data_IF_989183573294
#
_entry.id   IF_989183573294
#
_cell.length_a   1.000
_cell.length_b   1.000
_cell.length_c   1.000
_cell.angle_alpha   90.00
_cell.angle_beta   90.00
_cell.angle_gamma   90.00
#
_symmetry.space_group_name_H-M   'P 1'
#
loop_
_entity.id
_entity.type
_entity.pdbx_description
1 polymer ?
#
# COMPACT_ATOMS: atom_id res chain seq x y z
N UNK A 1 21.10 11.20 -14.52
CA UNK A 1 19.67 10.67 -14.13
C UNK A 1 19.49 10.27 -12.60
N UNK A 2 18.58 10.84 -11.86
CA UNK A 2 18.11 10.01 -11.00
C UNK A 2 17.39 9.02 -11.01
N UNK A 3 17.36 7.90 -10.31
CA UNK A 3 16.23 6.32 -10.27
C UNK A 3 15.99 6.53 -8.83
N UNK A 4 14.79 6.68 -8.38
CA UNK A 4 13.90 6.98 -7.02
C UNK A 4 13.38 5.59 -7.13
N UNK A 5 13.01 4.96 -5.70
CA UNK A 5 13.10 3.44 -5.62
C UNK A 5 13.13 2.34 -6.71
N UNK A 6 14.86 2.26 -6.38
CA UNK A 6 15.89 1.09 -7.40
C UNK A 6 15.52 0.09 -6.83
N UNK A 7 15.14 0.00 -5.78
CA UNK A 7 15.40 -1.59 -5.27
C UNK A 7 13.49 -2.18 -5.97
N UNK A 8 12.91 -1.50 -6.65
CA UNK A 8 11.82 -2.18 -7.10
C UNK A 8 11.57 -2.83 -8.64
N UNK A 9 12.65 -2.10 -9.34
CA UNK A 9 12.74 -1.66 -10.80
C UNK A 9 14.12 -3.22 -11.14
N UNK A 10 13.25 -4.31 -11.47
CA UNK A 10 13.65 -5.55 -12.25
C UNK A 10 15.36 -5.61 -12.98
N UNK A 11 16.02 -6.51 -12.86
CA UNK A 11 17.31 -6.50 -13.45
C UNK A 11 17.46 -6.02 -15.14
N UNK A 12 16.51 -6.59 -15.59
CA UNK A 12 16.46 -6.51 -16.76
C UNK A 12 15.91 -5.10 -17.28
N UNK A 13 15.18 -4.21 -17.04
CA UNK A 13 14.88 -2.70 -16.54
C UNK A 13 15.85 -2.12 -16.65
N UNK A 14 16.80 -2.65 -15.38
CA UNK A 14 18.03 -1.47 -14.92
C UNK A 14 18.85 -1.55 -15.72
N UNK A 15 18.96 -2.52 -16.34
CA UNK A 15 20.29 -3.07 -17.43
C UNK A 15 20.22 -2.46 -18.63
N UNK A 16 18.67 -2.04 -19.37
CA UNK A 16 18.30 -1.15 -20.25
C UNK A 16 18.72 0.11 -19.94
N UNK A 17 18.13 0.97 -18.99
CA UNK A 17 18.17 2.16 -18.80
C UNK A 17 20.08 2.26 -18.57
N UNK A 18 21.21 1.74 -17.28
CA UNK A 18 22.64 1.46 -17.69
C UNK A 18 23.12 1.97 -18.89
N UNK A 19 22.80 0.91 -19.62
CA UNK A 19 23.20 0.36 -20.94
C UNK A 19 22.94 2.07 -21.69
N UNK A 20 22.01 2.35 -21.90
CA UNK A 20 21.88 4.04 -22.45
C UNK A 20 22.35 4.79 -21.50
N UNK A 21 22.35 5.11 -20.10
CA UNK A 21 23.18 6.19 -20.00
C UNK A 21 24.27 5.88 -20.21
N UNK A 22 25.13 4.92 -19.96
CA UNK A 22 27.03 4.67 -20.50
C UNK A 22 26.71 5.17 -21.72
N UNK A 23 25.88 4.66 -22.78
CA UNK A 23 26.30 5.03 -24.68
C UNK A 23 26.36 7.10 -24.00
N UNK A 24 25.63 7.54 -23.35
CA UNK A 24 25.30 8.81 -23.18
C UNK A 24 26.57 9.75 -22.57
N UNK A 25 27.27 8.79 -21.60
CA UNK A 25 28.03 9.98 -20.43
C UNK A 25 27.65 9.89 -19.45
N UNK A 26 26.04 9.20 -19.40
CA UNK A 26 25.47 10.13 -18.37
C UNK A 26 25.51 9.62 -16.49
N UNK A 27 26.04 10.07 -15.95
CA UNK A 27 26.14 10.03 -14.76
C UNK A 27 24.58 9.64 -13.86
N UNK A 28 24.66 8.17 -13.20
CA UNK A 28 23.06 8.13 -13.46
C UNK A 28 23.57 7.51 -11.46
N UNK A 29 22.39 8.02 -10.72
CA UNK A 29 21.94 8.25 -9.06
C UNK A 29 20.95 7.09 -8.73
N UNK A 30 21.69 6.28 -8.34
CA UNK A 30 20.36 5.08 -7.61
C UNK A 30 19.79 5.15 -6.34
N UNK A 31 18.74 6.09 -5.96
CA UNK A 31 18.07 5.78 -4.36
C UNK A 31 16.79 4.86 -4.49
N UNK A 32 16.99 4.28 -3.32
CA UNK A 32 16.02 3.29 -3.03
C UNK A 32 16.36 2.50 -1.16
N UNK A 33 15.59 1.50 -0.82
CA UNK A 33 15.63 0.66 -0.13
C UNK A 33 16.38 -0.85 -0.59
N UNK A 34 17.20 -1.09 0.17
CA UNK A 34 18.01 -2.62 -0.35
C UNK A 34 17.27 -3.85 0.19
N UNK A 35 16.58 -3.27 1.55
CA UNK A 35 15.79 -4.22 2.39
C UNK A 35 14.25 -4.17 2.30
N UNK A 36 14.08 -3.34 1.45
CA UNK A 36 12.25 -3.38 0.65
C UNK A 36 12.14 -4.97 0.00
N UNK A 37 10.52 -5.10 0.32
CA UNK A 37 10.15 -6.27 -0.58
C UNK A 37 10.65 -6.42 -1.73
N UNK A 38 11.38 -7.69 -2.11
CA UNK A 38 12.78 -8.19 -3.80
C UNK A 38 11.27 -7.70 -5.06
N UNK A 39 11.98 -7.19 -5.56
CA UNK A 39 11.44 -7.21 -7.02
C UNK A 39 10.41 -8.12 -7.04
N UNK A 40 9.40 -8.55 -8.33
CA UNK A 40 8.76 -9.68 -8.50
C UNK A 40 9.62 -10.17 -9.62
N UNK A 41 10.52 -9.19 -10.41
CA UNK A 41 11.75 -10.34 -11.34
C UNK A 41 12.38 -10.59 -10.41
N UNK A 42 12.91 -11.55 -11.08
CA UNK A 42 14.80 -12.08 -10.35
C UNK A 42 15.65 -10.83 -10.34
N UNK A 43 16.20 -11.04 -9.18
CA UNK A 43 17.68 -10.40 -8.97
C UNK A 43 17.12 -9.58 -8.59
N UNK A 44 18.18 -9.02 -7.75
CA UNK A 44 18.57 -7.95 -6.73
C UNK A 44 19.43 -7.07 -7.30
N UNK A 45 19.39 -6.68 -8.69
CA UNK A 45 20.02 -5.69 -9.11
C UNK A 45 20.83 -4.55 -8.47
N UNK A 46 19.63 -3.89 -7.81
CA UNK A 46 19.74 -2.51 -6.89
C UNK A 46 21.18 -3.48 -5.84
N UNK A 47 20.77 -4.31 -5.16
CA UNK A 47 21.35 -4.97 -4.07
C UNK A 47 23.26 -5.15 -4.47
N UNK A 48 23.28 -5.64 -5.55
CA UNK A 48 24.44 -5.94 -6.29
C UNK A 48 25.58 -4.83 -6.53
N UNK A 49 24.64 -4.00 -7.00
CA UNK A 49 25.10 -2.59 -7.57
C UNK A 49 25.78 -1.76 -5.99
N UNK A 50 24.98 -1.71 -5.05
CA UNK A 50 25.30 -1.06 -3.55
C UNK A 50 26.62 -1.45 -2.91
N UNK A 51 26.28 -2.83 -2.84
CA UNK A 51 27.54 -3.99 -2.96
C UNK A 51 29.22 -3.36 -3.68
N UNK A 52 29.07 -3.22 -5.03
CA UNK A 52 29.87 -3.26 -5.73
C UNK A 52 30.69 -2.23 -6.22
N UNK A 53 29.74 -1.21 -6.06
CA UNK A 53 29.97 0.34 -6.26
C UNK A 53 30.25 1.30 -5.01
N UNK A 54 29.77 0.61 -3.74
CA UNK A 54 29.63 1.18 -2.34
C UNK A 54 27.96 2.07 -2.83
N UNK A 55 27.86 2.33 -1.65
CA UNK A 55 26.84 3.38 -1.24
C UNK A 55 26.70 4.43 -0.11
N UNK A 56 25.98 5.27 0.12
CA UNK A 56 25.66 6.14 1.43
C UNK A 56 24.89 6.07 1.72
N UNK A 57 24.06 5.94 3.51
CA UNK A 57 23.05 5.33 3.86
C UNK A 57 22.37 6.67 4.58
N UNK A 58 21.34 6.76 4.65
CA UNK A 58 20.64 7.94 4.96
C UNK A 58 20.19 7.17 6.49
N UNK A 59 21.24 6.96 7.73
CA UNK A 59 20.78 6.86 8.89
C UNK A 59 19.93 7.56 9.87
N UNK A 60 19.99 9.07 9.33
CA UNK A 60 19.03 9.54 10.39
C UNK A 60 17.24 9.16 9.69
N UNK A 61 17.16 8.58 10.82
CA UNK A 61 15.23 8.23 11.33
C UNK A 61 14.14 9.25 11.04
N UNK A 62 14.22 10.13 10.21
CA UNK A 62 13.28 11.73 10.27
C UNK A 62 11.73 11.62 10.30
N UNK A 63 11.41 10.52 10.28
CA UNK A 63 9.63 10.00 9.64
C UNK A 63 8.95 9.60 11.17
N UNK A 64 9.71 9.20 11.91
CA UNK A 64 8.87 8.93 13.68
C UNK A 64 9.06 9.89 14.52
N UNK A 65 8.56 10.38 15.02
CA UNK A 65 8.69 11.57 15.93
C UNK A 65 9.01 10.72 17.67
N UNK A 66 8.35 9.74 18.56
CA UNK A 66 8.04 8.80 18.80
C UNK A 66 9.65 8.28 19.29
N UNK A 67 10.31 8.23 20.40
CA UNK A 67 11.77 7.95 20.49
C UNK A 67 11.46 6.21 20.28
N UNK A 68 10.43 5.05 21.05
CA UNK A 68 10.33 4.18 20.90
C UNK A 68 10.16 3.65 19.36
N UNK A 69 9.47 4.38 18.88
CA UNK A 69 9.53 3.65 16.91
C UNK A 69 10.82 4.18 16.12
N UNK A 70 11.74 4.99 16.40
CA UNK A 70 13.23 5.12 16.06
C UNK A 70 13.85 4.44 16.73
N UNK A 71 13.62 3.40 17.48
CA UNK A 71 14.29 2.61 18.39
C UNK A 71 13.57 1.06 17.66
N UNK A 72 12.55 0.98 17.52
CA UNK A 72 12.33 -0.21 17.13
C UNK A 72 12.92 -0.36 15.38
N UNK A 73 12.65 0.67 14.77
CA UNK A 73 13.22 1.25 13.49
C UNK A 73 14.86 0.67 13.23
N UNK A 74 15.57 0.94 14.25
CA UNK A 74 16.98 0.87 14.53
C UNK A 74 17.11 -0.56 14.75
N UNK A 75 16.35 -1.52 15.75
CA UNK A 75 16.23 -2.79 15.64
C UNK A 75 15.81 -3.34 14.68
N UNK A 76 15.05 -3.13 13.69
CA UNK A 76 14.29 -3.39 12.23
C UNK A 76 15.98 -3.28 11.51
N UNK A 77 16.82 -2.18 10.96
CA UNK A 77 17.57 -1.81 10.27
C UNK A 77 19.27 -2.63 10.76
N UNK A 78 19.06 -3.23 12.35
CA UNK A 78 20.18 -4.49 12.62
C UNK A 78 19.95 -5.88 12.88
N UNK A 79 18.68 -6.04 11.73
CA UNK A 79 18.65 -7.31 12.10
C UNK A 79 17.37 -7.87 13.19
N UNK A 80 17.53 -7.47 14.26
CA UNK A 80 16.92 -7.36 15.29
C UNK A 80 15.21 -7.29 15.30
N UNK A 81 13.83 -8.23 14.55
CA UNK A 81 13.13 -7.76 14.36
C UNK A 81 12.41 -8.27 16.08
N UNK A 82 12.85 -9.09 16.55
CA UNK A 82 12.37 -9.96 17.55
C UNK A 82 11.94 -8.41 18.77
N UNK A 83 13.41 -7.62 18.71
CA UNK A 83 13.18 -6.43 19.85
C UNK A 83 12.22 -5.30 19.31
N UNK A 84 12.32 -5.29 18.07
CA UNK A 84 11.38 -4.02 17.05
C UNK A 84 10.47 -4.95 17.48
N UNK A 85 10.04 -6.04 17.44
CA UNK A 85 8.33 -6.54 17.42
C UNK A 85 7.47 -6.19 18.97
N UNK A 86 8.64 -6.61 20.34
CA UNK A 86 8.69 -6.16 21.14
C UNK A 86 8.66 -4.71 22.18
N UNK A 87 8.88 -3.97 21.55
CA UNK A 87 8.58 -2.37 21.38
C UNK A 87 7.56 -2.44 21.01
N UNK A 88 6.89 -2.62 19.64
CA UNK A 88 5.30 -2.38 19.28
C UNK A 88 4.48 -2.93 20.07
N UNK A 89 4.65 -4.01 20.80
CA UNK A 89 3.97 -4.87 21.93
C UNK A 89 3.90 -3.76 22.69
N UNK A 90 5.14 -3.70 23.38
CA UNK A 90 5.27 -2.91 24.57
C UNK A 90 4.34 -1.34 24.83
N UNK A 91 4.03 -1.01 23.50
CA UNK A 91 3.37 0.60 23.28
C UNK A 91 1.85 -0.28 22.97
N UNK A 92 1.47 -0.90 23.00
CA UNK A 92 0.15 -1.54 22.33
C UNK A 92 -0.19 -1.32 21.28
N UNK A 93 1.05 -1.38 19.92
CA UNK A 93 0.78 -1.19 18.75
C UNK A 93 0.98 -2.73 18.07
N UNK A 94 0.82 -3.57 18.91
CA UNK A 94 0.52 -4.92 18.49
C UNK A 94 -0.31 -6.01 19.18
N UNK A 95 -1.20 -5.80 18.65
CA UNK A 95 -2.61 -7.51 19.11
C UNK A 95 -2.61 -9.05 18.30
N UNK A 96 -2.35 -9.92 18.85
CA UNK A 96 -2.34 -11.04 18.56
C UNK A 96 -3.87 -11.83 18.95
N UNK A 97 -4.47 -11.85 17.31
CA UNK A 97 -5.90 -12.91 17.49
C UNK A 97 -5.34 -14.49 17.26
N UNK A 98 -6.36 -15.24 18.15
CA UNK A 98 -6.22 -16.85 17.82
C UNK A 98 -6.79 -16.92 16.13
N UNK A 99 -7.41 -16.65 15.42
CA UNK A 99 -7.83 -16.97 14.13
C UNK A 99 -7.78 -15.68 13.22
N UNK A 100 -7.39 -15.90 11.90
CA UNK A 100 -7.33 -15.22 10.98
C UNK A 100 -8.65 -14.12 10.60
N UNK A 101 -9.89 -14.63 11.23
CA UNK A 101 -11.28 -14.23 11.22
C UNK A 101 -10.93 -13.39 12.21
N UNK A 102 -10.85 -13.43 13.56
CA UNK A 102 -10.86 -12.29 14.68
C UNK A 102 -9.70 -11.18 14.36
N UNK A 103 -8.60 -11.67 13.31
CA UNK A 103 -7.94 -10.06 13.47
C UNK A 103 -8.63 -9.24 12.51
N UNK A 104 -8.77 -10.23 11.25
CA UNK A 104 -9.98 -9.04 10.32
C UNK A 104 -10.86 -8.04 11.26
N UNK A 105 -11.51 -9.23 12.05
CA UNK A 105 -12.55 -8.30 12.55
C UNK A 105 -12.38 -7.34 13.84
N UNK A 106 -11.07 -7.42 14.69
CA UNK A 106 -9.96 -6.31 14.89
C UNK A 106 -9.31 -5.22 14.45
N UNK A 107 -9.14 -5.61 13.24
CA UNK A 107 -8.96 -4.56 12.02
C UNK A 107 -9.93 -3.48 11.75
N UNK A 108 -10.88 -4.27 11.34
CA UNK A 108 -12.27 -3.06 10.97
C UNK A 108 -12.62 -2.71 12.22
N UNK A 109 -12.52 -2.72 13.42
CA UNK A 109 -13.20 -2.12 14.52
C UNK A 109 -12.23 -0.76 14.83
N UNK A 110 -10.85 -1.60 14.56
CA UNK A 110 -9.74 -0.20 15.05
C UNK A 110 -10.26 0.76 13.46
N UNK A 111 -10.39 0.26 12.43
CA UNK A 111 -10.78 0.94 11.39
C UNK A 111 -11.94 2.04 11.60
N UNK A 112 -12.98 1.55 12.13
CA UNK A 112 -13.81 2.05 12.64
C UNK A 112 -14.03 2.87 13.55
N UNK A 113 -12.96 2.45 14.54
CA UNK A 113 -12.81 3.83 15.58
C UNK A 113 -12.12 4.78 15.49
N UNK A 114 -11.55 4.49 14.25
CA UNK A 114 -10.52 5.49 13.85
C UNK A 114 -11.37 6.54 12.73
N UNK A 115 -11.62 5.88 12.24
CA UNK A 115 -13.12 6.85 11.19
C UNK A 115 -13.83 7.96 11.98
N UNK A 116 -14.34 7.32 13.33
CA UNK A 116 -15.11 8.19 14.30
C UNK A 116 -14.39 9.45 15.00
N UNK A 117 -12.74 8.93 15.10
CA UNK A 117 -12.74 9.87 16.05
C UNK A 117 -11.48 10.98 15.25
N UNK A 118 -11.13 10.60 13.67
CA UNK A 118 -10.73 11.86 12.74
C UNK A 118 -11.36 11.86 11.64
N UNK A 119 -12.40 12.63 11.35
CA UNK A 119 -13.40 11.87 10.13
C UNK A 119 -12.26 12.24 8.98
N UNK A 120 -11.71 13.28 8.68
CA UNK A 120 -10.77 13.56 7.92
C UNK A 120 -9.46 12.78 7.52
N UNK A 121 -9.41 12.65 8.50
CA UNK A 121 -7.80 11.54 8.50
C UNK A 121 -7.79 10.88 7.45
N UNK A 122 -6.56 10.10 7.25
CA UNK A 122 -6.59 8.93 5.86
C UNK A 122 -6.40 7.93 6.62
N UNK A 123 -6.79 6.95 6.05
CA UNK A 123 -6.72 5.62 6.65
C UNK A 123 -6.73 4.46 5.42
N UNK A 124 -5.75 3.37 5.70
CA UNK A 124 -5.70 2.27 5.06
C UNK A 124 -5.48 1.13 5.72
N UNK A 125 -6.38 -0.06 5.32
CA UNK A 125 -5.88 -1.37 6.09
C UNK A 125 -5.08 -1.77 5.05
N UNK A 126 -3.78 -2.26 5.69
CA UNK A 126 -2.85 -3.10 4.82
C UNK A 126 -3.21 -4.68 5.40
N UNK A 127 -3.22 -5.79 4.07
CA UNK A 127 -3.60 -7.24 4.33
C UNK A 127 -2.47 -7.71 3.45
N UNK A 128 -2.25 -9.44 3.53
CA UNK A 128 -1.48 -9.94 3.11
C UNK A 128 -2.03 -10.61 1.57
N UNK A 129 -2.90 -10.85 1.44
CA UNK A 129 -3.71 -11.08 0.92
C UNK A 129 -4.65 -10.89 -0.19
N UNK A 130 -4.93 -11.07 -1.51
CA UNK A 130 -5.87 -10.31 -2.04
C UNK A 130 -7.74 -10.67 -1.83
N UNK A 131 -7.79 -11.65 -1.76
CA UNK A 131 -8.79 -12.42 -0.77
C UNK A 131 -9.19 -11.99 0.67
N UNK A 132 -8.21 -11.28 1.98
CA UNK A 132 -8.23 -10.56 2.96
C UNK A 132 -8.37 -9.42 2.42
N UNK A 133 -7.87 -8.29 1.54
CA UNK A 133 -8.23 -7.23 0.94
C UNK A 133 -9.62 -7.21 0.66
N UNK A 134 -10.37 -8.37 -0.02
CA UNK A 134 -11.58 -7.90 -0.65
C UNK A 134 -12.59 -7.93 0.59
N UNK A 135 -12.91 -8.61 1.17
CA UNK A 135 -13.49 -8.77 2.40
C UNK A 135 -12.86 -7.70 3.57
N UNK A 136 -11.98 -6.75 2.95
CA UNK A 136 -11.96 -5.81 4.56
C UNK A 136 -12.65 -4.35 3.51
N UNK A 137 -11.98 -4.73 2.09
CA UNK A 137 -12.34 -3.90 1.51
C UNK A 137 -14.41 -3.50 1.41
N UNK A 138 -14.69 -4.71 1.71
CA UNK A 138 -16.62 -4.80 1.64
C UNK A 138 -16.88 -4.33 3.07
N UNK A 139 -16.13 -5.22 3.81
CA UNK A 139 -16.80 -4.69 5.50
C UNK A 139 -16.66 -3.20 5.44
N UNK A 140 -15.89 -2.42 5.09
CA UNK A 140 -15.26 -0.92 5.79
C UNK A 140 -16.69 -0.39 4.68
N UNK A 141 -16.40 -0.56 3.60
CA UNK A 141 -17.81 0.25 2.84
C UNK A 141 -19.09 -0.20 3.46
N UNK A 142 -19.40 -1.57 3.85
CA UNK A 142 -20.77 -1.44 4.61
C UNK A 142 -21.17 -0.89 5.80
N UNK A 143 -19.96 -0.53 6.86
CA UNK A 143 -19.96 0.15 7.87
C UNK A 143 -20.08 1.61 7.60
N UNK A 144 -19.78 2.25 6.30
CA UNK A 144 -19.59 3.57 5.66
C UNK A 144 -21.47 4.14 5.66
N UNK A 145 -22.05 2.73 4.63
CA UNK A 145 -22.99 2.58 4.45
C UNK A 145 -24.25 2.62 5.55
N UNK A 146 -23.84 1.47 6.59
CA UNK A 146 -24.67 1.84 7.68
C UNK A 146 -24.72 2.87 8.89
N UNK A 147 -23.54 3.54 8.31
CA UNK A 147 -23.83 4.60 9.21
C UNK A 147 -24.13 6.14 8.60
N UNK A 148 -24.29 5.96 7.19
CA UNK A 148 -25.22 6.65 6.48
C UNK A 148 -24.03 8.12 5.84
N UNK A 149 -22.72 7.21 5.50
CA UNK A 149 -21.39 8.13 5.37
C UNK A 149 -21.12 8.26 3.57
N UNK A 150 -22.45 7.55 3.54
CA UNK A 150 -22.37 7.55 1.36
C UNK A 150 -23.25 8.17 0.80
N UNK A 151 -23.34 8.33 -0.71
CA UNK A 151 -24.61 8.71 -1.23
C UNK A 151 -25.14 7.06 -1.62
N UNK A 152 -26.10 7.38 -2.78
CA UNK A 152 -26.68 6.36 -3.61
C UNK A 152 -25.64 5.20 -4.21
N UNK A 153 -25.99 4.24 -4.47
CA UNK A 153 -25.41 3.37 -5.13
C UNK A 153 -25.34 3.18 -5.95
N UNK A 154 -24.29 3.09 -6.94
CA UNK A 154 -23.96 3.39 -8.57
C UNK A 154 -22.98 2.25 -8.98
N UNK A 155 -23.93 1.58 -10.12
CA UNK A 155 -22.91 0.14 -10.90
C UNK A 155 -21.97 0.74 -11.80
N UNK A 156 -20.63 0.77 -11.48
CA UNK A 156 -19.88 1.36 -12.09
C UNK A 156 -18.78 -0.54 -13.30
N UNK A 157 -18.66 -0.04 -14.48
CA UNK A 157 -17.71 -0.91 -14.75
C UNK A 157 -16.58 -0.37 -14.83
N UNK A 158 -15.38 -1.79 -13.47
CA UNK A 158 -14.00 -1.45 -13.67
C UNK A 158 -13.42 -2.31 -14.48
N UNK A 159 -11.99 -2.14 -14.37
CA UNK A 159 -11.51 -2.94 -15.03
C UNK A 159 -9.88 -2.51 -14.28
N UNK A 160 -9.31 -4.06 -14.44
CA UNK A 160 -8.29 -4.81 -13.39
C UNK A 160 -7.09 -5.58 -14.28
N UNK A 161 -5.90 -5.23 -14.37
CA UNK A 161 -5.04 -5.67 -14.91
C UNK A 161 -4.42 -7.25 -14.06
N UNK A 162 -4.31 -8.14 -14.78
CA UNK A 162 -4.11 -9.64 -14.00
C UNK A 162 -3.18 -10.16 -14.85
N UNK A 163 -1.91 -10.58 -14.46
CA UNK A 163 -0.91 -11.21 -14.79
C UNK A 163 -1.12 -12.63 -14.58
N UNK A 164 -0.75 -13.31 -15.75
CA UNK A 164 -1.39 -14.99 -16.16
C UNK A 164 -0.17 -15.92 -15.99
N UNK A 165 -0.62 -17.20 -15.45
CA UNK A 165 0.26 -17.89 -15.54
C UNK A 165 1.71 -17.98 -16.40
N UNK A 166 1.25 -18.03 -17.65
CA UNK A 166 2.25 -17.70 -18.73
C UNK A 166 3.30 -16.04 -19.18
N UNK A 167 3.03 -15.53 -18.08
CA UNK A 167 3.31 -13.83 -17.57
C UNK A 167 2.68 -12.83 -18.84
N UNK A 168 1.96 -13.14 -19.40
CA UNK A 168 0.84 -12.23 -20.07
C UNK A 168 0.02 -11.34 -19.06
N UNK A 169 -0.38 -9.86 -19.51
CA UNK A 169 -1.25 -9.54 -18.87
C UNK A 169 -2.60 -9.32 -19.47
N UNK A 170 -3.54 -10.06 -18.53
CA UNK A 170 -5.00 -10.08 -18.89
C UNK A 170 -5.61 -8.75 -18.45
N UNK A 171 -7.00 -8.14 -19.03
CA UNK A 171 -7.61 -7.27 -18.71
C UNK A 171 -9.16 -7.59 -18.23
N UNK A 172 -9.22 -7.65 -16.61
CA UNK A 172 -10.61 -8.64 -16.23
C UNK A 172 -11.28 -7.18 -15.99
N UNK A 173 -12.33 -7.07 -16.55
CA UNK A 173 -13.61 -6.77 -16.56
C UNK A 173 -14.68 -7.23 -15.15
N UNK A 174 -15.29 -5.65 -14.54
CA UNK A 174 -16.05 -6.37 -13.54
C UNK A 174 -16.82 -5.33 -13.14
N UNK A 175 -18.10 -5.59 -12.68
CA UNK A 175 -19.19 -4.27 -11.82
C UNK A 175 -18.51 -4.30 -10.57
N UNK A 176 -18.42 -2.99 -10.33
CA UNK A 176 -18.08 -2.16 -8.80
C UNK A 176 -19.39 -1.48 -8.75
N UNK A 177 -20.21 -1.55 -7.12
CA UNK A 177 -21.02 -0.70 -6.08
C UNK A 177 -20.22 0.65 -5.47
N UNK A 178 -20.74 1.69 -6.78
CA UNK A 178 -19.64 3.07 -5.97
C UNK A 178 -20.64 4.05 -5.45
N UNK A 179 -21.02 4.76 -4.45
CA UNK A 179 -21.73 6.01 -4.44
C UNK A 179 -20.78 7.26 -3.77
N UNK A 180 -21.39 8.40 -3.74
CA UNK A 180 -20.79 9.38 -3.10
C UNK A 180 -19.56 9.21 -1.82
N UNK A 181 -18.63 9.06 -1.55
CA UNK A 181 -17.76 9.36 -0.30
C UNK A 181 -17.23 8.25 -0.13
N UNK A 182 -17.10 7.48 -1.52
CA UNK A 182 -16.71 5.95 -1.77
C UNK A 182 -15.41 6.44 -1.27
N UNK A 183 -14.39 5.75 -1.33
CA UNK A 183 -12.68 5.43 -1.05
C UNK A 183 -12.46 4.51 -2.19
N UNK A 184 -11.79 5.07 -2.79
CA UNK A 184 -11.35 4.51 -4.32
C UNK A 184 -9.41 4.28 -4.00
N UNK A 185 -9.12 3.53 -5.16
CA UNK A 185 -7.67 3.27 -5.20
C UNK A 185 -7.77 3.23 -7.13
N UNK A 186 -6.09 3.98 -7.48
CA UNK A 186 -5.86 3.78 -8.71
C UNK A 186 -5.18 2.72 -9.13
N UNK A 187 -5.92 2.09 -10.03
CA UNK A 187 -4.87 0.90 -10.17
C UNK A 187 -3.73 0.73 -11.76
N UNK A 188 -4.02 1.81 -12.27
CA UNK A 188 -2.97 2.20 -13.41
C UNK A 188 -2.68 3.90 -13.57
N UNK A 189 -1.21 3.52 -14.29
CA UNK A 189 -0.93 5.23 -14.34
C UNK A 189 -1.87 6.10 -15.29
N UNK A 190 -2.23 6.94 -15.28
CA UNK A 190 -2.50 7.98 -16.66
C UNK A 190 -2.01 9.28 -16.52
N UNK A 191 -0.96 9.46 -17.16
CA UNK A 191 -0.74 10.79 -17.48
C UNK A 191 -1.44 11.62 -17.59
N UNK A 192 -2.20 11.84 -18.21
CA UNK A 192 -2.93 12.98 -18.90
C UNK A 192 -4.17 13.13 -17.80
N UNK A 193 -4.35 12.31 -16.75
CA UNK A 193 -5.34 12.81 -15.57
C UNK A 193 -3.84 12.73 -14.48
N UNK A 194 -3.02 12.70 -14.50
CA UNK A 194 -1.88 12.68 -13.64
C UNK A 194 -2.04 11.79 -11.93
N UNK A 195 -2.74 10.60 -12.33
CA UNK A 195 -2.87 9.69 -11.61
C UNK A 195 -1.58 8.68 -11.52
N UNK A 196 -1.22 8.40 -10.54
CA UNK A 196 -0.07 6.87 -10.50
C UNK A 196 -1.14 5.62 -9.59
N UNK A 197 -0.92 4.30 -10.22
CA UNK A 197 -1.14 3.32 -9.57
C UNK A 197 -0.50 3.42 -7.88
N UNK A 198 -1.86 3.01 -7.22
CA UNK A 198 -1.48 3.21 -5.95
C UNK A 198 -2.40 4.42 -4.61
N UNK A 199 -2.47 5.60 -6.04
CA UNK A 199 -3.12 6.58 -6.03
C UNK A 199 -4.46 6.14 -5.28
N UNK A 200 -4.84 7.05 -3.79
CA UNK A 200 -6.17 6.80 -3.08
C UNK A 200 -6.69 7.79 -3.64
N UNK A 201 -8.20 8.00 -3.22
CA UNK A 201 -8.91 9.42 -3.71
C UNK A 201 -10.25 9.12 -3.19
N UNK A 202 -10.75 10.10 -2.94
CA UNK A 202 -12.87 9.64 -2.84
C UNK A 202 -13.37 10.52 -3.77
N UNK A 203 -14.27 9.12 -3.84
CA UNK A 203 -15.82 9.68 -5.15
C UNK A 203 -16.50 11.24 -4.30
N UNK A 204 -16.19 11.88 -5.30
CA UNK A 204 -16.98 13.35 -4.80
C UNK A 204 -18.59 12.82 -5.94
N UNK A 205 -18.68 12.02 -6.86
CA UNK A 205 -19.51 12.57 -7.53
C UNK A 205 -19.41 11.11 -8.51
N UNK A 206 -20.33 10.32 -8.65
CA UNK A 206 -20.63 8.97 -9.63
C UNK A 206 -21.88 8.70 -10.73
N UNK A 207 -21.92 8.68 -11.33
CA UNK A 207 -22.59 7.65 -12.38
C UNK A 207 -22.44 7.05 -13.65
N UNK A 208 -23.14 6.50 -13.75
CA UNK A 208 -22.91 4.98 -14.79
C UNK A 208 -21.52 5.08 -15.66
N UNK A 209 -21.32 6.70 -16.21
CA UNK A 209 -20.62 6.49 -17.65
C UNK A 209 -19.13 8.10 -17.10
N UNK A 210 -19.47 8.14 -15.95
CA UNK A 210 -18.08 9.19 -15.24
C UNK A 210 -18.23 8.77 -14.25
N UNK A 211 -17.01 9.42 -13.65
CA UNK A 211 -16.54 9.63 -11.85
C UNK A 211 -16.07 10.87 -12.14
N UNK A 212 -16.27 11.46 -10.65
CA UNK A 212 -15.19 12.80 -10.37
C UNK A 212 -14.68 12.35 -8.90
N UNK A 213 -13.66 12.15 -8.51
CA UNK A 213 -12.66 11.79 -7.45
C UNK A 213 -11.76 12.92 -7.17
N UNK A 214 -11.66 13.22 -5.58
CA UNK A 214 -10.86 13.93 -4.86
C UNK A 214 -9.14 12.89 -4.51
N UNK A 215 -8.20 13.70 -5.07
CA UNK A 215 -7.24 12.81 -5.11
C UNK A 215 -6.72 13.23 -3.52
N UNK A 216 -5.84 12.23 -2.72
CA UNK A 216 -5.02 12.35 -1.44
C UNK A 216 -3.68 13.00 -1.78
N UNK A 217 -3.23 13.86 -1.14
CA UNK A 217 -2.50 14.91 -1.28
C UNK A 217 -2.34 16.13 -0.60
N UNK A 218 -1.22 16.76 -0.47
CA UNK A 218 -1.15 18.35 -0.41
C UNK A 218 -2.15 19.37 -1.03
N UNK A 219 -2.71 18.80 -2.30
CA UNK A 219 -3.39 19.93 -3.15
C UNK A 219 -4.96 19.57 -3.31
N UNK A 220 -5.05 18.32 -2.70
CA UNK A 220 -6.38 17.87 -2.95
C UNK A 220 -7.12 17.95 -4.16
N UNK A 221 -6.45 17.53 -5.23
CA UNK A 221 -6.79 17.45 -6.31
C UNK A 221 -7.91 17.10 -6.98
N UNK A 222 -9.23 17.50 -7.73
CA UNK A 222 -10.24 16.93 -8.16
C UNK A 222 -9.95 16.64 -9.81
N UNK A 223 -10.32 15.09 -10.08
CA UNK A 223 -10.34 14.64 -11.22
C UNK A 223 -11.46 14.09 -11.83
N UNK A 224 -12.03 14.62 -12.83
CA UNK A 224 -13.01 14.06 -13.39
C UNK A 224 -12.51 13.33 -15.04
N UNK A 225 -13.21 12.14 -15.25
CA UNK A 225 -13.35 11.51 -16.14
C UNK A 225 -14.13 10.24 -16.30
N UNK A 226 -14.26 9.96 -17.96
CA UNK A 226 -15.58 8.80 -18.74
C UNK A 226 -14.68 7.59 -18.07
N UNK A 227 -15.79 6.57 -17.66
CA UNK A 227 -15.28 5.17 -17.34
C UNK A 227 -15.13 4.45 -19.07
N UNK A 228 -15.38 5.44 -19.75
CA UNK A 228 -14.90 4.63 -21.37
C UNK A 228 -13.50 4.68 -21.08
N UNK A 229 -12.92 5.97 -20.67
CA UNK A 229 -11.42 6.08 -21.03
C UNK A 229 -10.83 5.14 -19.84
N UNK A 230 -10.76 5.63 -18.63
CA UNK A 230 -10.33 5.15 -17.44
C UNK A 230 -11.08 4.51 -16.59
N UNK A 231 -11.29 2.94 -16.45
CA UNK A 231 -11.60 2.31 -15.26
C UNK A 231 -10.98 1.57 -14.53
N UNK A 232 -9.97 1.91 -14.96
CA UNK A 232 -8.62 0.68 -13.37
C UNK A 232 -9.13 0.88 -12.12
N UNK A 233 -9.93 1.19 -11.42
CA UNK A 233 -10.60 1.43 -10.10
C UNK A 233 -10.71 0.11 -9.15
N UNK A 234 -10.76 0.06 -7.89
CA UNK A 234 -11.06 -0.66 -7.05
C UNK A 234 -11.53 -0.49 -5.66
N UNK A 235 -12.15 -0.21 -4.57
CA UNK A 235 -11.99 0.24 -3.43
C UNK A 235 -10.86 0.42 -2.41
N UNK A 236 -10.62 1.44 -2.28
CA UNK A 236 -9.54 2.04 -1.70
C UNK A 236 -9.16 2.08 0.13
N UNK A 237 -10.42 0.87 0.78
CA UNK A 237 -10.09 1.26 2.28
C UNK A 237 -9.09 -0.06 2.89
N UNK A 238 -8.86 -0.79 1.84
CA UNK A 238 -7.80 -2.18 1.90
C UNK A 238 -6.95 -2.16 1.36
N UNK A 239 -5.64 -2.76 1.13
CA UNK A 239 -4.48 -2.77 0.28
C UNK A 239 -3.43 -3.97 0.40
N UNK A 240 -3.04 -4.04 -0.45
CA UNK A 240 -1.83 -5.06 -0.37
C UNK A 240 -0.87 -4.67 0.24
N UNK A 241 0.06 -5.14 1.51
CA UNK A 241 1.40 -4.61 1.72
C UNK A 241 2.10 -4.22 0.20
N UNK A 242 2.77 -4.87 -0.47
CA UNK A 242 3.38 -4.86 -1.95
C UNK A 242 2.72 -3.74 -2.71
N UNK A 243 1.18 -3.33 -2.60
CA UNK A 243 0.56 -1.89 -3.15
C UNK A 243 0.45 -0.82 -2.70
N UNK A 244 1.03 -0.98 -0.96
CA UNK A 244 0.97 0.33 -0.47
C UNK A 244 2.57 0.69 -0.41
N UNK A 245 3.49 0.28 -1.04
CA UNK A 245 4.69 0.60 -1.17
C UNK A 245 4.46 1.97 -1.58
N UNK A 246 4.77 2.95 -1.04
CA UNK A 246 4.55 4.55 -1.55
C UNK A 246 3.63 5.11 -1.43
N UNK A 247 2.50 4.40 -1.19
CA UNK A 247 0.90 5.18 -0.31
C UNK A 247 1.23 6.08 0.90
N UNK A 248 1.24 7.17 1.15
CA UNK A 248 1.50 7.82 2.27
C UNK A 248 0.37 8.44 2.41
N UNK A 249 -0.41 7.61 3.91
CA UNK A 249 -1.42 7.43 4.67
C UNK A 249 -1.14 7.75 6.14
N UNK A 250 -2.11 8.78 6.81
CA UNK A 250 -1.97 8.75 8.05
C UNK A 250 -1.91 7.39 9.03
N UNK A 251 -2.88 6.96 8.86
CA UNK A 251 -2.91 5.04 9.74
C UNK A 251 -2.87 4.20 8.71
N UNK A 252 -2.46 3.58 9.25
CA UNK A 252 -1.88 2.13 8.63
C UNK A 252 -2.47 0.75 10.13
N UNK A 253 -3.07 0.19 9.60
CA UNK A 253 -3.50 -1.21 10.40
C UNK A 253 -3.17 -2.16 9.52
N UNK A 254 -2.13 -3.22 9.79
CA UNK A 254 -2.11 -4.41 9.49
C UNK A 254 -2.45 -5.79 9.94
N UNK A 255 -2.37 -6.99 8.92
CA UNK A 255 -2.79 -7.93 9.62
C UNK A 255 -1.19 -9.21 8.86
N UNK A 256 -0.59 -10.01 10.05
CA UNK A 256 0.16 -10.87 9.28
C UNK A 256 0.13 -12.04 10.12
N UNK A 257 0.19 -13.19 9.48
CA UNK A 257 0.75 -14.69 10.32
C UNK A 257 1.92 -14.40 11.04
N UNK A 258 2.02 -15.01 12.12
CA UNK A 258 3.12 -14.61 13.24
C UNK A 258 3.60 -16.30 12.88
N UNK A 259 5.10 -16.39 12.65
CA UNK A 259 5.71 -17.19 12.53
C UNK A 259 6.54 -17.66 13.61
N UNK A 260 6.78 -17.96 14.64
CA UNK A 260 8.00 -18.45 15.89
C UNK A 260 8.99 -19.20 15.26
N UNK A 261 10.16 -18.71 15.49
CA UNK A 261 11.32 -20.10 14.94
C UNK A 261 11.51 -21.00 15.31
N UNK A 262 10.37 -21.87 16.23
CA UNK A 262 10.30 -23.10 17.01
C UNK A 262 9.09 -24.19 16.10
N UNK A 263 9.24 -24.87 15.36
CA UNK A 263 8.44 -25.84 15.02
C UNK A 263 7.40 -26.08 16.11
N UNK A 264 6.28 -25.68 15.92
CA UNK A 264 4.63 -26.75 15.93
C UNK A 264 4.03 -26.54 14.52
N UNK A 265 3.34 -27.61 14.48
CA UNK A 265 3.18 -27.99 12.90
C UNK A 265 1.11 -27.30 12.68
N UNK A 266 0.77 -26.50 14.12
CA UNK A 266 -0.36 -26.38 14.25
C UNK A 266 -0.91 -24.84 13.58
N UNK A 267 -2.23 -24.13 13.03
CA UNK A 267 -1.71 -22.72 12.99
C UNK A 267 -0.98 -21.70 14.24
N UNK A 268 -0.14 -21.13 13.91
CA UNK A 268 0.12 -19.99 14.94
C UNK A 268 -0.75 -18.43 15.06
N UNK A 269 -0.86 -17.44 15.58
CA UNK A 269 -1.47 -16.59 15.85
C UNK A 269 -1.34 -16.30 14.83
N UNK A 270 -2.29 -14.94 14.36
CA UNK A 270 -2.44 -13.74 14.11
C UNK A 270 -2.09 -12.61 14.64
N UNK A 271 -1.23 -11.57 13.69
CA UNK A 271 -0.80 -10.60 14.17
C UNK A 271 -1.63 -9.32 13.96
N UNK A 272 -2.30 -8.60 14.65
CA UNK A 272 -2.85 -6.99 13.91
C UNK A 272 -1.81 -5.95 14.32
N UNK A 273 -1.23 -5.10 13.62
CA UNK A 273 -0.43 -4.20 14.28
C UNK A 273 -0.96 -2.84 13.44
N UNK A 274 -0.60 -1.78 14.53
CA UNK A 274 -1.10 -0.54 14.11
C UNK A 274 0.13 0.73 13.71
N UNK A 275 0.39 1.12 12.52
CA UNK A 275 1.04 2.57 12.65
C UNK A 275 0.69 3.73 12.30
N UNK A 276 1.55 4.99 12.67
CA UNK A 276 1.04 6.19 12.52
C UNK A 276 2.09 6.23 11.51
N UNK A 277 1.49 7.17 10.08
CA UNK A 277 2.50 8.25 9.22
C UNK A 277 2.47 9.14 9.28
N UNK A 278 3.53 9.95 9.71
CA UNK A 278 3.06 11.52 9.85
C UNK A 278 2.91 12.42 9.03
N UNK A 279 2.46 13.50 8.76
CA UNK A 279 2.30 14.79 7.92
C UNK A 279 3.67 15.51 7.67
N UNK A 280 4.08 15.74 6.54
CA UNK A 280 5.36 16.13 5.69
C UNK A 280 5.25 17.75 6.22
#
# INVERSE_FOLDING_TARGET
>A
MVIDEAGMVGSRQLERVLSEAKRQGTKVVLVGDAEQLQPIEAGAAFRAIAERVGYQALTAIRRQRESWQRDASRHFARGEPARALDRYRAHGAIEFAATRSDAKQRLIQDWTRHLAAEPDGSRLILAHTRADVRDLNYRARQILQERGGLGNDVAVAVSREVMQSDGTVAIERSERILARGDRVMVLKNNRELAVKNGSLATVIEVTTSAIAVRLDGKENREVEFRLADYSALDYGYAATIHKAQGATVERISACTRWRSSRRKPDGGPFQASRARTPRS
#
